data_IF_829590896224
#
_entry.id   IF_829590896224
#
_cell.length_a   1.000
_cell.length_b   1.000
_cell.length_c   1.000
_cell.angle_alpha   90.00
_cell.angle_beta   90.00
_cell.angle_gamma   90.00
#
_symmetry.space_group_name_H-M   'P 1'
#
loop_
_entity.id
_entity.type
_entity.pdbx_description
1 polymer ?
#
# COMPACT_ATOMS: atom_id res chain seq x y z
N UNK A 1 -9.84 6.67 11.90
CA UNK A 1 -9.73 5.36 12.08
C UNK A 1 -9.28 4.75 10.58
N UNK A 2 -7.96 4.54 10.35
CA UNK A 2 -7.49 3.91 8.74
C UNK A 2 -7.60 2.46 8.99
N UNK A 3 -6.96 2.21 7.58
CA UNK A 3 -7.10 0.64 7.53
C UNK A 3 -5.30 0.41 7.43
N UNK A 4 -5.08 -0.92 8.01
CA UNK A 4 -3.73 -1.69 7.90
C UNK A 4 -3.82 -2.74 6.57
N UNK A 5 -2.93 -2.60 5.90
CA UNK A 5 -2.67 -3.43 4.48
C UNK A 5 -1.65 -4.16 4.92
N UNK A 6 -1.52 -5.49 4.63
CA UNK A 6 -0.23 -5.84 4.46
C UNK A 6 -0.33 -6.77 3.19
N UNK A 7 1.06 -6.47 2.44
CA UNK A 7 0.90 -7.23 0.83
C UNK A 7 2.22 -8.65 1.28
N UNK A 8 1.74 -9.64 0.83
CA UNK A 8 2.18 -10.56 0.95
C UNK A 8 3.48 -10.83 -0.07
N UNK A 9 4.33 -11.04 -0.64
CA UNK A 9 5.41 -11.11 -1.85
C UNK A 9 6.04 -9.40 -2.07
N UNK A 10 6.37 -8.71 -1.19
CA UNK A 10 6.53 -7.31 -0.62
C UNK A 10 8.05 -6.96 -2.10
N UNK A 11 8.67 -8.17 -1.98
CA UNK A 11 9.62 -7.83 -3.05
C UNK A 11 9.82 -8.11 -4.48
N UNK A 12 7.95 -8.23 -4.74
CA UNK A 12 8.23 -8.08 -6.03
C UNK A 12 8.73 -6.67 -6.64
N UNK A 13 8.74 -6.93 -7.91
CA UNK A 13 9.37 -5.52 -8.78
C UNK A 13 8.41 -4.98 -9.08
N UNK A 14 6.73 -5.24 -8.70
CA UNK A 14 5.32 -4.71 -9.34
C UNK A 14 5.07 -3.43 -8.00
N UNK A 15 5.80 -3.88 -6.80
CA UNK A 15 5.99 -3.36 -5.50
C UNK A 15 5.27 -1.64 -5.61
N UNK A 16 6.98 -0.86 -6.05
CA UNK A 16 6.70 0.42 -6.28
C UNK A 16 5.25 1.09 -6.85
N UNK A 17 4.82 0.49 -8.07
CA UNK A 17 3.92 0.91 -8.71
C UNK A 17 2.36 0.38 -7.58
N UNK A 18 2.16 -0.03 -7.15
CA UNK A 18 0.97 -0.04 -5.62
C UNK A 18 1.44 0.92 -4.46
N UNK A 19 2.55 0.91 -3.99
CA UNK A 19 2.84 1.95 -3.39
C UNK A 19 2.89 3.61 -4.01
N UNK A 20 2.91 4.03 -5.25
CA UNK A 20 2.46 4.89 -5.82
C UNK A 20 0.70 5.09 -5.96
N UNK A 21 0.39 3.58 -6.58
CA UNK A 21 -1.49 3.70 -6.33
C UNK A 21 -1.66 4.00 -5.26
N UNK A 22 -1.43 3.70 -4.03
CA UNK A 22 -2.19 4.36 -2.63
C UNK A 22 -1.84 5.73 -2.33
N UNK A 23 -0.19 6.34 -2.65
CA UNK A 23 -0.11 7.61 -2.40
C UNK A 23 -0.55 8.43 -2.97
N UNK A 24 -0.89 8.53 -4.81
CA UNK A 24 -1.81 9.19 -5.91
C UNK A 24 -3.29 8.72 -5.50
N UNK A 25 -3.82 7.94 -4.85
CA UNK A 25 -5.11 7.69 -4.44
C UNK A 25 -5.68 7.89 -2.81
N UNK A 26 -4.52 8.70 -1.76
CA UNK A 26 -4.92 8.69 -0.88
C UNK A 26 -6.32 9.05 -0.41
N UNK A 27 -7.27 9.78 -0.78
CA UNK A 27 -8.59 10.09 -0.68
C UNK A 27 -9.61 8.78 -0.97
N UNK A 28 -9.11 7.26 -1.38
CA UNK A 28 -10.02 6.79 -1.76
C UNK A 28 -10.20 5.63 -0.76
N UNK A 29 -9.03 5.46 0.23
CA UNK A 29 -8.48 4.35 1.38
C UNK A 29 -7.80 5.17 2.46
N UNK A 30 -8.24 4.98 3.69
CA UNK A 30 -7.44 5.52 4.50
C UNK A 30 -6.55 4.85 5.52
N UNK A 31 -5.73 4.59 4.26
CA UNK A 31 -4.85 3.69 4.50
C UNK A 31 -3.65 4.61 5.69
N UNK A 32 -3.47 3.74 6.57
CA UNK A 32 -2.55 4.51 7.79
C UNK A 32 -1.56 3.51 7.68
N UNK A 33 -1.19 1.84 7.81
CA UNK A 33 -0.06 1.21 8.00
C UNK A 33 0.04 0.79 6.40
N UNK A 34 1.23 0.30 5.79
CA UNK A 34 1.40 -0.56 5.05
C UNK A 34 2.51 -0.93 5.20
N UNK A 35 2.17 -2.46 5.17
CA UNK A 35 3.06 -3.65 5.21
C UNK A 35 3.97 -4.71 4.10
N UNK A 36 4.81 -4.26 4.37
CA UNK A 36 5.39 -5.28 2.91
C UNK A 36 6.14 -6.66 3.72
N UNK A 37 5.76 -7.72 3.12
CA UNK A 37 6.07 -9.21 3.85
C UNK A 37 6.98 -9.85 2.81
#
# INVERSE_FOLDING_TARGET
MGVKVAVVGGGSTYTPELVEGFVTRANRVPLEDLVLL
#
